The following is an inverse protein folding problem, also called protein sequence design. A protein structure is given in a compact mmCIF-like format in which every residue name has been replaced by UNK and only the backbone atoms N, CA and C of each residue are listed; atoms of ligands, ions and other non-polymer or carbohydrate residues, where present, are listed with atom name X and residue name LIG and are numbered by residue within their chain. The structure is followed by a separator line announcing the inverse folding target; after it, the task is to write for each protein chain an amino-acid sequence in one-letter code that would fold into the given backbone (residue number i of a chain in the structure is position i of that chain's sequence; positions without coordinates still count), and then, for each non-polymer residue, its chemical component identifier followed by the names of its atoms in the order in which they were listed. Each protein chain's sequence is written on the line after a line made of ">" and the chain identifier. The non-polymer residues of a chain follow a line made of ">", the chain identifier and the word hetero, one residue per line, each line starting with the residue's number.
data_IF_135332735736
#
_entry.id   IF_135332735736
#
_cell.length_a   1.000
_cell.length_b   1.000
_cell.length_c   1.000
_cell.angle_alpha   90.00
_cell.angle_beta   90.00
_cell.angle_gamma   90.00
#
_symmetry.space_group_name_H-M   'P 1'
#
loop_
_entity.id
_entity.type
_entity.pdbx_description
1 polymer ?
#
# COMPACT_ATOMS: atom_id res chain seq x y z
N UNK A 1 12.31 -40.36 26.15
CA UNK A 1 10.73 -39.43 25.83
C UNK A 1 10.71 -38.05 26.19
N UNK A 2 10.62 -37.55 26.38
CA UNK A 2 9.99 -36.35 26.68
C UNK A 2 9.95 -35.32 25.40
N UNK A 3 8.32 -35.04 25.15
CA UNK A 3 7.50 -34.44 24.25
C UNK A 3 8.02 -32.91 24.49
N UNK A 4 8.55 -32.59 23.78
CA UNK A 4 9.04 -30.58 23.26
C UNK A 4 7.17 -30.51 22.46
N UNK A 5 6.70 -30.19 23.17
CA UNK A 5 5.53 -29.48 22.47
C UNK A 5 6.16 -28.21 22.00
N UNK A 6 6.38 -28.12 21.19
CA UNK A 6 6.26 -26.47 20.11
C UNK A 6 5.06 -25.69 19.75
N UNK A 7 5.17 -25.10 20.72
CA UNK A 7 3.31 -24.22 21.02
C UNK A 7 3.99 -23.40 19.44
N UNK A 8 3.62 -23.12 18.33
CA UNK A 8 3.55 -22.22 17.34
C UNK A 8 2.68 -21.33 17.30
N UNK A 9 2.89 -20.23 18.05
CA UNK A 9 2.20 -19.07 17.67
C UNK A 9 2.51 -18.27 16.62
N UNK A 10 1.47 -18.07 15.36
CA UNK A 10 1.31 -17.59 14.70
C UNK A 10 1.57 -16.43 14.68
N UNK A 11 2.54 -15.53 14.26
CA UNK A 11 2.25 -13.90 14.37
C UNK A 11 1.16 -13.49 13.82
N UNK A 12 -0.22 -12.83 14.57
CA UNK A 12 -1.37 -11.96 14.16
C UNK A 12 -0.35 -10.77 13.98
N UNK A 13 -0.19 -11.07 12.60
CA UNK A 13 0.19 -9.17 11.90
C UNK A 13 -0.92 -8.02 12.26
N UNK A 14 -0.55 -7.40 13.53
CA UNK A 14 -1.78 -6.10 13.26
C UNK A 14 -1.65 -5.40 12.22
N UNK A 15 -2.55 -5.40 11.23
CA UNK A 15 -2.47 -4.39 10.03
C UNK A 15 -2.80 -3.38 10.46
N UNK A 16 -1.58 -2.21 10.41
CA UNK A 16 -1.73 -1.02 10.42
C UNK A 16 -2.82 -0.55 9.92
N UNK A 17 -3.50 0.96 10.34
CA UNK A 17 -4.76 1.27 9.80
C UNK A 17 -4.49 2.58 9.17
N UNK A 18 -4.96 2.93 8.23
CA UNK A 18 -4.34 4.20 7.36
C UNK A 18 -4.18 5.49 8.53
N UNK A 19 -4.55 5.05 9.68
CA UNK A 19 -4.16 6.63 10.61
C UNK A 19 -2.39 6.34 11.06
N UNK A 20 -2.20 5.13 10.94
CA UNK A 20 -0.72 4.99 11.39
C UNK A 20 0.22 5.14 10.82
N UNK A 21 -0.19 5.32 9.01
CA UNK A 21 0.94 5.73 7.98
C UNK A 21 0.71 7.10 8.14
N UNK A 22 2.16 7.71 8.07
CA UNK A 22 2.63 9.44 7.81
C UNK A 22 2.69 9.36 6.38
N UNK A 23 3.18 8.48 5.54
CA UNK A 23 3.21 8.85 4.32
C UNK A 23 2.97 7.73 3.15
N UNK A 24 2.80 7.92 1.69
CA UNK A 24 2.68 6.77 0.56
C UNK A 24 3.52 6.18 0.66
N UNK A 25 4.51 6.30 0.76
CA UNK A 25 5.92 5.73 0.47
C UNK A 25 5.57 4.34 1.45
N UNK A 26 5.31 4.81 3.03
CA UNK A 26 5.43 3.64 4.02
C UNK A 26 4.20 2.53 3.65
N UNK A 27 2.85 3.45 3.12
CA UNK A 27 2.18 2.06 2.66
C UNK A 27 2.35 1.07 1.41
N UNK A 28 2.70 1.75 0.89
CA UNK A 28 4.06 1.13 -0.25
C UNK A 28 4.94 0.01 0.02
N UNK A 29 5.53 0.56 0.87
CA UNK A 29 6.60 -0.49 1.34
C UNK A 29 6.18 -1.65 2.04
N UNK A 30 5.11 -1.18 2.60
CA UNK A 30 4.29 -2.53 3.72
C UNK A 30 3.38 -3.13 2.99
N UNK A 31 2.91 -2.80 1.44
CA UNK A 31 2.25 -3.66 0.36
C UNK A 31 2.90 -3.50 -1.02
N UNK A 32 4.12 -4.60 -0.81
CA UNK A 32 5.11 -4.68 -2.01
C UNK A 32 4.31 -4.93 -3.22
N UNK A 33 3.65 -5.60 -2.88
CA UNK A 33 2.79 -6.94 -3.66
C UNK A 33 1.36 -5.64 -4.42
N UNK A 34 1.43 -4.71 -4.02
CA UNK A 34 0.26 -4.17 -4.68
C UNK A 34 -1.36 -4.74 -3.92
N UNK A 35 -1.35 -5.09 -3.54
CA UNK A 35 -3.23 -5.47 -2.73
C UNK A 35 -3.11 -5.05 -1.34
N UNK A 36 -3.50 -4.04 -1.82
CA UNK A 36 -3.99 -3.35 -0.29
C UNK A 36 -5.19 -3.76 0.40
N UNK A 37 -6.09 -4.48 -0.23
CA UNK A 37 -7.46 -4.96 0.02
C UNK A 37 -8.15 -3.86 0.93
N UNK A 38 -8.28 -3.88 2.15
CA UNK A 38 -9.38 -2.96 3.27
C UNK A 38 -8.62 -1.88 2.84
N UNK A 39 -7.60 -1.66 2.86
CA UNK A 39 -6.95 0.24 2.94
C UNK A 39 -7.43 0.89 1.59
N UNK A 40 -7.50 0.05 0.29
CA UNK A 40 -8.09 0.72 -1.04
C UNK A 40 -9.77 0.06 -0.72
N UNK A 41 -10.77 1.63 -0.07
CA UNK A 41 -12.18 0.91 -0.07
C UNK A 41 -12.93 0.97 -1.02
N UNK A 42 -12.69 1.67 -1.86
CA UNK A 42 -13.24 1.59 -3.80
C UNK A 42 -12.48 1.30 -4.21
N UNK A 43 -11.62 0.80 -4.11
CA UNK A 43 -10.89 0.04 -5.42
C UNK A 43 -10.50 0.62 -6.55
N UNK A 44 -9.95 1.81 -6.22
CA UNK A 44 -9.92 2.67 -7.52
C UNK A 44 -8.20 2.17 -7.49
N UNK A 45 -7.14 1.38 -6.63
CA UNK A 45 -6.00 1.45 -6.56
C UNK A 45 -5.31 2.67 -5.78
N UNK A 46 -5.85 3.31 -5.15
CA UNK A 46 -5.27 3.78 -4.15
C UNK A 46 -5.45 3.57 -2.65
N UNK A 47 -4.74 3.38 -2.05
CA UNK A 47 -4.76 2.60 -0.28
C UNK A 47 -4.67 4.27 0.48
N UNK A 48 -5.55 4.29 1.33
CA UNK A 48 -5.20 5.12 2.23
C UNK A 48 -5.38 6.74 1.72
N UNK A 49 -6.43 6.83 1.58
CA UNK A 49 -6.00 8.63 0.67
C UNK A 49 -6.04 9.92 1.58
N UNK A 50 -5.27 9.66 2.95
CA UNK A 50 -5.13 10.61 4.24
C UNK A 50 -3.74 10.79 3.45
N UNK A 51 -2.95 9.67 2.88
CA UNK A 51 -1.60 10.13 2.65
C UNK A 51 -1.15 9.58 1.24
N UNK A 52 -1.88 8.60 0.55
CA UNK A 52 -1.83 8.76 -0.94
C UNK A 52 -2.58 9.53 -1.62
N UNK A 53 -2.15 10.19 -3.02
CA UNK A 53 -3.40 10.96 -3.23
C UNK A 53 -3.96 10.81 -4.92
N UNK A 54 -3.18 9.59 -5.28
CA UNK A 54 -3.59 8.96 -6.66
C UNK A 54 -2.70 7.70 -6.96
N UNK A 55 -3.68 7.09 -7.89
CA UNK A 55 -3.10 5.85 -7.90
C UNK A 55 -1.48 5.55 -8.91
N UNK A 56 -1.65 6.97 -9.91
CA UNK A 56 0.28 7.61 -10.25
C UNK A 56 1.19 7.40 -8.95
N UNK A 57 0.77 7.89 -7.94
CA UNK A 57 1.74 8.31 -7.21
C UNK A 57 1.84 6.81 -7.05
N UNK A 58 0.83 5.66 -5.97
CA UNK A 58 1.14 4.52 -6.09
C UNK A 58 1.96 3.63 -6.61
N UNK A 59 1.40 3.75 -8.38
CA UNK A 59 2.27 2.89 -9.13
C UNK A 59 3.49 3.35 -9.53
N UNK A 60 3.93 4.65 -9.12
CA UNK A 60 5.25 5.20 -9.66
C UNK A 60 6.00 4.65 -8.01
N UNK A 61 5.43 4.30 -6.58
CA UNK A 61 6.15 4.05 -5.63
C UNK A 61 6.42 2.47 -5.89
N UNK A 62 5.58 1.51 -6.43
CA UNK A 62 5.59 -0.06 -6.37
C UNK A 62 6.41 -0.40 -7.90
N UNK A 63 6.40 0.60 -8.87
CA UNK A 63 7.50 0.40 -9.84
C UNK A 63 8.88 0.94 -9.34
N UNK A 64 9.42 1.70 -8.35
CA UNK A 64 10.66 1.71 -7.84
C UNK A 64 11.02 3.23 -8.18
N UNK A 65 10.09 4.63 -8.39
CA UNK A 65 10.32 5.82 -8.96
C UNK A 65 10.87 6.19 -9.88
N UNK A 66 10.37 5.23 -10.88
CA UNK A 66 10.16 5.49 -12.56
C UNK A 66 9.34 6.21 -13.91
N UNK A 67 9.63 7.48 -13.22
CA UNK A 67 9.05 8.58 -14.68
C UNK A 67 7.77 8.82 -13.96
N UNK A 68 8.00 10.12 -13.44
CA UNK A 68 6.44 11.24 -13.83
C UNK A 68 6.35 11.13 -15.42
N UNK A 69 5.04 10.11 -15.90
CA UNK A 69 4.61 10.14 -17.11
C UNK A 69 4.00 11.42 -16.82
N UNK A 70 4.25 12.46 -17.79
CA UNK A 70 2.96 13.38 -17.45
C UNK A 70 1.25 12.78 -17.89
N UNK A 71 0.67 13.25 -17.27
CA UNK A 71 -0.80 13.42 -17.41
C UNK A 71 -0.94 14.66 -18.80
N UNK A 72 -1.67 13.89 -20.02
CA UNK A 72 -2.01 14.82 -21.16
C UNK A 72 -3.36 14.86 -20.51
N UNK A 73 -3.49 16.59 -20.18
CA UNK A 73 -4.92 16.56 -19.79
C UNK A 73 -4.94 17.93 -20.99
N UNK A 74 -5.21 17.45 -22.20
CA UNK A 74 -6.47 18.09 -22.90
C UNK A 74 -6.60 19.63 -22.84
N UNK A 75 -6.51 20.66 -23.70
CA UNK A 75 -6.81 21.92 -24.35
C UNK A 75 -8.63 21.74 -24.37
N UNK A 76 -8.66 22.83 -23.23
CA UNK A 76 -10.13 23.39 -23.97
C UNK A 76 -9.57 24.77 -24.82
N UNK A 77 -10.64 24.24 -26.00
CA UNK A 77 -11.27 25.19 -26.83
C UNK A 77 -12.33 26.00 -26.82
#
# INVERSE_FOLDING_TARGET
>A
MIAVLLLTASPVGYAKSCKAYRSCAEVVADYPDGRFGRRDGDGDGVPCENVCRSREQVERLLDGGGKSGKRGATGKR
#
